data_IF_372335538538
#
_entry.id   IF_372335538538
#
_cell.length_a   1.000
_cell.length_b   1.000
_cell.length_c   1.000
_cell.angle_alpha   90.00
_cell.angle_beta   90.00
_cell.angle_gamma   90.00
#
_symmetry.space_group_name_H-M   'P 1'
#
loop_
_entity.id
_entity.type
_entity.pdbx_description
1 polymer ?
#
# COMPACT_ATOMS: atom_id res chain seq x y z
N UNK A 1 4.37 23.84 -0.31
CA UNK A 1 4.54 22.52 -0.50
C UNK A 1 3.72 21.24 -0.17
N UNK A 2 3.68 19.90 -0.30
CA UNK A 2 2.86 18.76 -0.48
C UNK A 2 3.78 17.54 0.23
N UNK A 3 2.65 17.33 0.94
CA UNK A 3 3.36 16.42 1.58
C UNK A 3 2.29 14.68 1.61
N UNK A 4 3.12 13.67 1.47
CA UNK A 4 2.24 12.90 1.13
C UNK A 4 2.75 11.45 2.60
N UNK A 5 1.80 10.59 3.40
CA UNK A 5 1.83 10.05 4.16
C UNK A 5 1.79 8.12 3.95
N UNK A 6 2.15 7.64 4.51
CA UNK A 6 2.55 6.34 3.68
C UNK A 6 2.48 5.61 5.21
N UNK A 7 1.09 4.66 5.34
CA UNK A 7 1.28 4.26 6.78
C UNK A 7 2.07 2.42 6.38
N UNK A 8 3.24 2.42 6.31
CA UNK A 8 3.82 1.04 6.15
C UNK A 8 4.02 0.17 7.58
N UNK A 9 4.24 -1.16 7.23
CA UNK A 9 3.67 -1.74 8.45
C UNK A 9 4.99 -1.90 10.16
N UNK A 10 5.66 -1.13 9.52
CA UNK A 10 6.84 -1.55 10.60
C UNK A 10 7.06 0.34 10.95
N UNK A 11 6.76 1.18 9.85
CA UNK A 11 7.70 2.61 9.79
C UNK A 11 6.10 3.57 9.22
N UNK A 12 6.04 4.25 9.61
CA UNK A 12 5.35 5.43 8.85
C UNK A 12 6.24 6.46 7.97
N UNK A 13 6.15 6.79 6.40
CA UNK A 13 7.02 7.18 6.03
C UNK A 13 6.58 8.44 5.19
N UNK A 14 7.39 9.73 5.26
CA UNK A 14 6.73 11.08 4.59
C UNK A 14 7.61 10.81 3.60
N UNK A 15 6.89 11.97 2.56
CA UNK A 15 7.60 12.28 1.73
C UNK A 15 6.70 14.14 1.77
N UNK A 16 8.23 15.38 1.58
CA UNK A 16 7.31 16.78 1.24
C UNK A 16 8.08 16.51 -0.20
N UNK A 17 7.01 17.60 -1.25
CA UNK A 17 7.06 18.13 -2.36
C UNK A 17 7.44 19.74 -2.46
N UNK A 18 8.02 20.52 -3.21
CA UNK A 18 8.29 21.80 -3.46
C UNK A 18 7.19 22.19 -4.69
N UNK A 19 6.51 23.43 -4.90
CA UNK A 19 5.72 23.48 -5.94
C UNK A 19 6.28 23.49 -7.18
N UNK A 20 7.46 23.79 -7.54
CA UNK A 20 8.34 23.94 -8.65
C UNK A 20 9.08 22.90 -9.15
N UNK A 21 8.89 21.86 -8.51
CA UNK A 21 9.86 20.89 -8.85
C UNK A 21 10.86 21.19 -8.00
N UNK A 22 12.07 19.92 -7.64
CA UNK A 22 13.08 20.08 -7.01
C UNK A 22 13.19 18.93 -6.30
N UNK A 23 14.45 19.29 -5.19
CA UNK A 23 14.27 18.06 -4.71
C UNK A 23 13.08 17.23 -3.35
N UNK A 24 12.90 15.96 -3.70
CA UNK A 24 11.91 15.92 -2.56
C UNK A 24 12.90 15.26 -1.18
N UNK A 25 12.14 15.89 0.00
CA UNK A 25 12.85 15.36 1.44
C UNK A 25 11.83 14.00 1.91
N UNK A 26 12.54 13.11 2.22
CA UNK A 26 11.88 12.32 2.86
C UNK A 26 11.98 11.72 4.60
N UNK A 27 11.44 11.35 5.27
CA UNK A 27 12.03 10.38 6.35
C UNK A 27 11.27 9.51 6.57
N UNK A 28 11.40 8.61 7.18
CA UNK A 28 10.79 8.03 8.65
C UNK A 28 10.34 7.58 9.67
N UNK A 29 9.33 7.60 10.49
CA UNK A 29 8.69 7.34 11.58
C UNK A 29 8.57 6.08 11.72
N UNK A 30 9.26 5.60 13.18
CA UNK A 30 9.16 4.21 13.58
C UNK A 30 7.43 4.35 14.37
N UNK A 31 6.56 3.19 13.77
CA UNK A 31 5.19 3.02 14.64
C UNK A 31 5.61 2.64 16.25
N UNK A 32 6.45 1.94 16.80
CA UNK A 32 6.61 1.89 17.94
C UNK A 32 6.96 3.50 19.00
N UNK A 33 7.40 4.26 18.27
CA UNK A 33 7.81 6.18 18.48
C UNK A 33 6.74 6.75 18.50
N UNK A 34 5.91 6.85 16.91
CA UNK A 34 4.65 7.47 17.04
C UNK A 34 3.44 7.28 18.02
N UNK A 35 3.44 5.78 18.46
CA UNK A 35 2.88 5.10 19.58
C UNK A 35 2.90 5.61 21.02
N UNK A 36 3.96 6.21 21.32
CA UNK A 36 4.37 6.96 22.56
C UNK A 36 4.31 8.59 22.61
N UNK A 37 4.00 8.93 21.29
CA UNK A 37 3.89 10.45 21.46
C UNK A 37 2.62 11.10 21.15
N UNK A 38 2.60 12.26 21.88
CA UNK A 38 1.37 13.22 21.50
C UNK A 38 1.15 13.67 20.44
N UNK A 39 0.25 14.33 19.88
CA UNK A 39 -0.13 14.71 18.45
C UNK A 39 0.39 16.21 18.24
N UNK A 40 1.05 17.10 19.16
CA UNK A 40 1.89 17.94 19.03
C UNK A 40 3.14 17.55 18.93
N UNK A 41 3.64 16.53 19.33
CA UNK A 41 5.10 15.90 19.17
C UNK A 41 4.97 15.00 17.83
N UNK A 42 4.08 14.62 17.35
CA UNK A 42 4.35 13.82 16.05
C UNK A 42 4.22 15.11 15.16
N UNK A 43 3.47 16.08 15.06
CA UNK A 43 3.07 17.37 14.22
C UNK A 43 4.98 17.92 14.02
N UNK A 44 5.42 18.04 15.06
CA UNK A 44 7.09 18.41 15.24
C UNK A 44 7.98 17.47 14.32
N UNK A 45 7.89 16.38 14.88
CA UNK A 45 8.49 15.49 13.92
C UNK A 45 8.41 15.49 12.74
N UNK A 46 7.69 15.72 12.04
CA UNK A 46 7.17 15.88 10.69
C UNK A 46 7.82 16.95 10.03
N UNK A 47 7.53 17.90 11.03
CA UNK A 47 8.09 19.62 10.89
C UNK A 47 9.69 19.50 10.42
N UNK A 48 10.36 18.89 11.58
CA UNK A 48 11.33 18.50 11.84
C UNK A 48 12.42 17.30 11.01
N UNK A 49 11.22 16.48 10.39
CA UNK A 49 12.07 15.46 9.54
C UNK A 49 12.09 15.85 7.94
N UNK A 50 11.14 16.43 7.63
CA UNK A 50 10.75 17.14 6.63
C UNK A 50 11.69 18.41 6.22
N UNK A 51 12.49 19.11 7.49
CA UNK A 51 12.41 20.31 7.16
C UNK A 51 11.64 21.63 6.59
N UNK A 52 10.31 21.29 7.37
CA UNK A 52 9.15 22.16 6.31
C UNK A 52 8.65 22.60 7.98
N UNK A 53 8.13 24.60 7.84
CA UNK A 53 7.17 24.50 8.85
C UNK A 53 6.01 24.36 8.45
N UNK A 54 4.86 24.25 9.01
CA UNK A 54 3.07 23.93 9.03
C UNK A 54 2.54 24.59 7.99
N UNK A 55 2.98 26.05 8.47
CA UNK A 55 2.38 26.92 7.47
C UNK A 55 3.01 27.10 6.26
N UNK A 56 3.66 26.33 5.76
CA UNK A 56 4.35 26.06 4.36
C UNK A 56 3.93 25.03 3.83
N UNK A 57 2.78 24.04 4.25
CA UNK A 57 2.14 22.95 4.17
C UNK A 57 1.04 23.37 3.48
N UNK A 58 0.90 23.27 1.79
CA UNK A 58 -0.80 23.71 1.38
C UNK A 58 -1.61 22.20 2.00
N UNK A 59 -1.59 21.16 1.23
CA UNK A 59 -1.98 19.81 1.60
C UNK A 59 -1.24 18.65 2.20
N UNK A 60 -1.61 17.51 2.38
CA UNK A 60 -0.79 16.36 3.21
C UNK A 60 -2.13 15.58 2.43
N UNK A 61 -1.43 14.46 1.69
CA UNK A 61 -2.78 13.42 1.48
C UNK A 61 -1.74 12.03 2.52
N UNK A 62 -2.66 11.63 3.34
CA UNK A 62 -2.62 10.27 3.84
C UNK A 62 -2.90 9.46 3.73
N UNK A 63 -2.46 7.92 3.42
CA UNK A 63 -2.75 6.67 3.45
C UNK A 63 -3.15 6.05 5.02
N UNK A 64 -4.68 6.12 5.00
CA UNK A 64 -4.95 5.69 6.59
C UNK A 64 -6.70 5.20 6.20
N UNK A 65 -6.46 4.03 6.37
CA UNK A 65 -8.07 2.71 6.08
C UNK A 65 -8.02 1.59 6.87
N UNK A 66 -8.50 1.33 8.07
CA UNK A 66 -8.68 0.57 8.37
C UNK A 66 -9.92 -0.55 8.06
N UNK A 67 -9.94 -0.36 7.21
CA UNK A 67 -11.35 -1.18 6.25
C UNK A 67 -11.81 -0.45 5.11
N UNK A 68 -12.62 -1.27 5.13
CA UNK A 68 -13.53 -0.29 3.61
C UNK A 68 -14.60 0.72 3.83
N UNK A 69 -14.76 1.71 4.63
CA UNK A 69 -15.39 2.36 5.05
C UNK A 69 -15.47 4.01 4.09
N UNK A 70 -14.87 4.30 3.21
CA UNK A 70 -14.71 4.98 1.68
C UNK A 70 -13.77 4.79 0.79
N UNK A 71 -14.65 5.87 -0.58
CA UNK A 71 -14.41 5.34 -1.45
C UNK A 71 -13.79 6.20 -2.60
N UNK A 72 -13.38 7.28 -1.93
CA UNK A 72 -13.05 9.00 -2.51
C UNK A 72 -12.29 9.38 -2.01
N UNK A 73 -11.55 10.42 -2.59
CA UNK A 73 -10.54 11.13 -1.59
C UNK A 73 -10.86 11.94 -0.83
N UNK A 74 -11.27 12.15 0.26
CA UNK A 74 -11.26 13.24 0.79
C UNK A 74 -11.21 14.19 1.82
N UNK A 75 -11.36 15.53 2.30
CA UNK A 75 -10.65 15.81 3.44
C UNK A 75 -10.71 14.77 4.76
N UNK A 76 -10.01 15.24 5.49
CA UNK A 76 -9.65 14.01 6.56
C UNK A 76 -10.81 14.09 7.92
N UNK A 77 -11.69 15.47 8.16
CA UNK A 77 -12.75 16.07 8.89
C UNK A 77 -13.80 15.34 8.59
N UNK A 78 -13.86 15.00 7.33
CA UNK A 78 -15.32 14.02 6.59
C UNK A 78 -15.27 12.47 6.93
N UNK A 79 -14.05 12.02 6.76
CA UNK A 79 -13.98 10.46 7.48
C UNK A 79 -14.60 10.09 8.44
N UNK A 80 -16.03 9.42 8.09
CA UNK A 80 -16.30 9.20 9.89
C UNK A 80 -16.49 7.98 9.63
N UNK A 81 -16.34 7.05 9.20
CA UNK A 81 -15.86 5.86 9.37
C UNK A 81 -14.87 4.93 8.98
N UNK A 82 -13.84 5.71 10.13
CA UNK A 82 -12.21 4.70 9.85
C UNK A 82 -11.94 3.30 9.87
N UNK A 83 -13.13 2.77 10.00
CA UNK A 83 -12.73 1.12 9.94
C UNK A 83 -12.63 0.41 11.40
N UNK A 84 -11.90 1.23 11.94
CA UNK A 84 -11.83 0.86 13.77
C UNK A 84 -12.79 0.74 13.96
N UNK A 85 -12.40 -1.03 14.85
CA UNK A 85 -13.62 -1.92 15.39
C UNK A 85 -13.28 -1.54 16.77
N UNK A 86 -14.08 -1.83 17.91
CA UNK A 86 -14.20 -1.71 19.19
C UNK A 86 -13.46 -2.77 19.96
N UNK A 87 -13.29 -3.99 18.89
CA UNK A 87 -12.74 -5.66 19.45
C UNK A 87 -11.88 -5.96 18.52
N UNK A 88 -11.21 -6.43 18.81
CA UNK A 88 -10.06 -7.62 18.08
C UNK A 88 -9.41 -6.55 16.98
N UNK A 89 -9.43 -7.44 15.88
CA UNK A 89 -8.75 -7.24 14.83
C UNK A 89 -8.93 -5.34 14.32
N UNK A 90 -8.23 -4.78 14.30
CA UNK A 90 -8.67 -3.12 14.02
C UNK A 90 -8.97 -2.28 15.81
N UNK A 91 -8.74 -3.06 16.50
CA UNK A 91 -9.20 -2.21 18.15
C UNK A 91 -8.16 -1.62 18.60
N UNK A 92 -6.63 -1.72 18.41
CA UNK A 92 -5.40 -1.55 18.71
C UNK A 92 -5.23 -0.42 17.87
N UNK A 93 -4.64 0.61 19.11
CA UNK A 93 -4.28 1.84 18.65
C UNK A 93 -3.03 1.82 18.58
N UNK A 94 -2.58 2.12 17.14
CA UNK A 94 -1.19 1.82 16.57
C UNK A 94 -0.77 3.04 16.38
N UNK A 95 0.42 2.97 15.88
CA UNK A 95 1.27 4.34 16.03
C UNK A 95 0.31 5.37 13.96
N UNK A 96 0.13 4.21 13.29
CA UNK A 96 -0.49 5.20 12.47
C UNK A 96 -1.96 5.86 12.66
N UNK A 97 -2.43 5.01 13.87
CA UNK A 97 -4.08 5.89 14.56
C UNK A 97 -3.41 7.54 14.98
N UNK A 98 -2.40 7.09 16.01
CA UNK A 98 -2.00 8.27 16.34
C UNK A 98 -1.51 9.56 15.18
N UNK A 99 -0.57 9.08 14.46
CA UNK A 99 -0.64 10.22 13.14
C UNK A 99 -1.52 10.67 12.31
N UNK A 100 -2.53 9.56 12.21
CA UNK A 100 -4.25 10.61 11.77
C UNK A 100 -4.83 11.18 12.99
N UNK A 101 -4.46 11.00 14.16
CA UNK A 101 -4.91 11.34 14.91
C UNK A 101 -4.77 13.11 15.37
N UNK A 102 -3.32 13.13 14.97
CA UNK A 102 -2.63 14.23 15.33
C UNK A 102 -2.41 15.17 13.92
N UNK A 103 -2.43 14.47 12.61
CA UNK A 103 -3.12 15.32 11.46
C UNK A 103 -4.66 15.82 11.44
N UNK A 104 -5.73 15.16 11.85
CA UNK A 104 -7.01 15.61 12.31
C UNK A 104 -7.21 16.82 12.77
N UNK A 105 -6.39 16.78 14.37
CA UNK A 105 -6.41 17.58 15.02
C UNK A 105 -5.49 19.01 14.92
N UNK A 106 -4.23 18.83 14.05
CA UNK A 106 -3.51 20.33 13.76
C UNK A 106 -4.08 21.16 12.78
N UNK A 107 -4.90 20.99 12.29
CA UNK A 107 -5.45 22.42 11.97
C UNK A 107 -4.48 22.18 10.19
N UNK A 108 -4.12 21.62 10.19
CA UNK A 108 -3.37 21.60 8.27
C UNK A 108 -4.07 20.96 7.48
N UNK A 109 -4.19 21.60 6.44
CA UNK A 109 -4.99 20.67 5.21
C UNK A 109 -4.68 19.64 5.34
N UNK A 110 -5.47 18.40 4.94
CA UNK A 110 -5.06 16.90 5.15
C UNK A 110 -6.36 16.45 4.28
N UNK A 111 -5.62 15.40 3.21
CA UNK A 111 -6.96 14.35 2.54
C UNK A 111 -6.54 13.15 2.95
N UNK A 112 -7.55 12.04 2.92
CA UNK A 112 -7.75 10.68 2.90
C UNK A 112 -7.36 10.12 1.76
N UNK A 113 -6.98 9.07 1.76
CA UNK A 113 -6.57 8.22 0.57
C UNK A 113 -7.20 6.85 0.51
N UNK A 114 -8.45 6.45 0.12
CA UNK A 114 -9.09 5.30 -0.01
C UNK A 114 -8.33 4.10 -0.34
N UNK A 115 -8.31 2.80 0.48
CA UNK A 115 -8.04 1.78 -0.49
C UNK A 115 -8.98 1.11 -1.52
N UNK A 116 -8.59 -0.24 -2.22
CA UNK A 116 -9.51 -0.47 -3.11
C UNK A 116 -10.25 -1.50 -2.93
N UNK A 117 -11.27 -1.95 -3.16
CA UNK A 117 -12.13 -2.46 -3.04
C UNK A 117 -13.44 -2.52 -3.64
N UNK A 118 -14.07 -4.05 -3.06
CA UNK A 118 -15.98 -3.82 -4.00
C UNK A 118 -16.42 -2.41 -4.29
N UNK A 119 -16.12 -1.22 -3.30
CA UNK A 119 -17.37 -0.27 -3.67
C UNK A 119 -16.44 0.56 -4.72
N UNK A 120 -14.96 0.79 -4.82
CA UNK A 120 -14.63 1.64 -5.69
C UNK A 120 -15.12 1.27 -7.10
N UNK A 121 -15.14 2.61 -7.74
CA UNK A 121 -16.09 2.82 -8.79
C UNK A 121 -15.39 2.17 -10.27
N UNK A 122 -14.20 2.70 -10.51
CA UNK A 122 -13.45 1.94 -11.78
C UNK A 122 -12.83 0.77 -11.62
N UNK A 123 -12.55 -0.05 -10.62
CA UNK A 123 -11.92 -1.94 -11.11
C UNK A 123 -12.97 -2.33 -11.60
N UNK A 124 -12.30 -3.06 -12.77
CA UNK A 124 -13.47 -4.50 -13.06
C UNK A 124 -14.14 -4.62 -12.30
N UNK A 125 -15.35 -5.30 -13.22
CA UNK A 125 -16.64 -5.25 -12.38
C UNK A 125 -16.50 -7.07 -11.55
N UNK A 126 -15.35 -7.75 -11.98
CA UNK A 126 -14.87 -8.90 -11.78
C UNK A 126 -14.14 -9.35 -10.65
N UNK A 127 -13.43 -8.22 -10.31
CA UNK A 127 -12.85 -7.72 -8.85
C UNK A 127 -13.89 -7.47 -7.93
N UNK A 128 -14.50 -6.62 -7.89
CA UNK A 128 -15.36 -6.37 -6.89
C UNK A 128 -16.19 -7.85 -6.34
N UNK A 129 -15.88 -9.25 -6.53
CA UNK A 129 -16.23 -10.32 -6.07
C UNK A 129 -15.38 -10.70 -4.93
N UNK A 130 -14.24 -9.41 -4.68
CA UNK A 130 -13.47 -9.45 -3.22
C UNK A 130 -13.81 -8.03 -2.58
N UNK A 131 -14.02 -8.52 -1.74
CA UNK A 131 -14.32 -7.06 -0.09
C UNK A 131 -13.31 -6.23 -0.34
N UNK A 132 -12.13 -6.56 -0.54
CA UNK A 132 -10.57 -5.65 -0.46
C UNK A 132 -9.60 -6.07 -1.31
N UNK A 133 -9.13 -5.46 -2.07
CA UNK A 133 -8.80 -5.98 -3.54
C UNK A 133 -6.95 -4.73 -2.82
N UNK A 134 -6.66 -3.91 -2.13
CA UNK A 134 -5.63 -3.28 -1.97
C UNK A 134 -6.25 -2.01 -0.74
N UNK A 135 -4.73 -1.93 0.04
CA UNK A 135 -4.66 -1.11 1.26
C UNK A 135 -4.17 0.23 0.31
N UNK A 136 -4.57 1.55 0.86
CA UNK A 136 -4.32 2.79 0.63
C UNK A 136 -2.94 3.23 -0.09
N UNK A 137 -2.23 2.92 0.95
CA UNK A 137 -0.48 3.16 0.16
C UNK A 137 -0.70 2.32 -1.25
N UNK A 138 -0.64 1.44 -1.82
CA UNK A 138 -0.85 1.15 -2.65
C UNK A 138 -1.46 1.77 -4.32
N UNK A 139 -2.32 3.06 -3.80
CA UNK A 139 -2.71 3.96 -4.83
C UNK A 139 -1.73 4.93 -4.54
N UNK A 140 -0.83 5.03 -3.88
CA UNK A 140 0.06 5.73 -3.11
C UNK A 140 1.26 5.60 -4.37
N UNK A 141 1.60 3.93 -4.49
CA UNK A 141 2.58 3.64 -5.10
C UNK A 141 2.46 3.87 -6.45
N UNK A 142 1.27 3.71 -7.21
CA UNK A 142 0.40 3.64 -8.63
C UNK A 142 0.67 4.84 -8.75
N UNK A 143 0.58 5.87 -8.32
CA UNK A 143 -0.07 7.37 -8.48
C UNK A 143 2.45 7.84 -8.72
N UNK A 144 2.49 6.91 -8.20
CA UNK A 144 3.89 7.57 -7.96
C UNK A 144 4.33 6.78 -9.73
N UNK A 145 4.29 5.84 -9.88
CA UNK A 145 4.59 5.18 -11.04
C UNK A 145 3.74 5.93 -12.31
N UNK A 146 2.30 6.22 -12.76
CA UNK A 146 1.75 6.89 -13.27
C UNK A 146 2.52 8.47 -13.51
N UNK A 147 3.20 8.94 -12.44
CA UNK A 147 3.47 10.57 -12.36
C UNK A 147 5.12 10.24 -13.31
N UNK A 148 5.44 8.97 -13.51
CA UNK A 148 6.84 8.43 -14.57
C UNK A 148 6.52 8.62 -15.69
N UNK A 149 4.94 8.35 -15.94
CA UNK A 149 5.00 8.96 -17.55
C UNK A 149 4.32 7.51 -17.71
N UNK A 150 4.35 6.50 -16.88
CA UNK A 150 3.65 5.16 -17.32
C UNK A 150 1.71 4.91 -17.20
N UNK A 151 1.40 4.28 -17.89
CA UNK A 151 -0.65 4.25 -17.87
C UNK A 151 -0.88 2.87 -18.01
N UNK A 152 -0.02 2.26 -18.53
CA UNK A 152 -0.41 0.82 -18.63
C UNK A 152 1.21 0.14 -17.75
N UNK A 153 0.58 -0.42 -16.54
CA UNK A 153 1.70 -0.80 -15.79
C UNK A 153 1.23 -1.87 -14.56
N UNK A 154 2.03 -2.99 -13.99
CA UNK A 154 1.84 -3.74 -13.06
C UNK A 154 2.68 -3.38 -11.74
N UNK A 155 2.72 -3.48 -10.69
CA UNK A 155 3.54 -3.21 -10.00
C UNK A 155 3.12 -4.76 -8.58
N UNK A 156 4.19 -4.88 -8.06
CA UNK A 156 4.10 -6.28 -7.19
C UNK A 156 4.36 -5.13 -5.99
N UNK A 157 4.19 -4.71 -4.89
CA UNK A 157 4.85 -4.79 -3.51
C UNK A 157 5.09 -6.11 -2.64
N UNK A 158 6.31 -6.21 -2.50
CA UNK A 158 6.95 -7.57 -1.99
C UNK A 158 7.36 -7.28 -0.45
N UNK A 159 6.80 -7.15 0.78
CA UNK A 159 6.94 -7.43 1.95
C UNK A 159 6.52 -7.91 3.04
N UNK A 160 6.37 -7.29 4.08
CA UNK A 160 5.39 -8.35 4.78
C UNK A 160 4.01 -9.12 4.19
N UNK A 161 3.91 -8.63 3.82
CA UNK A 161 2.29 -8.57 2.84
C UNK A 161 2.92 -8.96 1.61
N UNK A 162 2.22 -9.25 0.42
CA UNK A 162 2.28 -9.35 -0.82
C UNK A 162 1.12 -8.51 -1.71
N UNK A 163 0.80 -7.52 -2.33
CA UNK A 163 0.16 -6.94 -3.10
C UNK A 163 0.34 -6.49 -4.22
N UNK A 164 -0.55 -7.41 -5.43
CA UNK A 164 -0.21 -7.04 -7.06
C UNK A 164 -1.33 -6.13 -7.75
N UNK A 165 -1.00 -4.96 -8.24
CA UNK A 165 -1.84 -4.08 -8.80
C UNK A 165 -1.75 -3.99 -10.43
N UNK A 166 -2.61 -3.61 -11.26
CA UNK A 166 -2.64 -3.28 -11.95
C UNK A 166 -2.98 -1.91 -12.70
N UNK A 167 -2.91 -1.47 -13.71
CA UNK A 167 -2.94 0.17 -13.89
C UNK A 167 -3.18 -0.07 -15.60
N UNK A 168 -4.45 0.21 -16.09
CA UNK A 168 -4.94 0.59 -17.56
C UNK A 168 -4.88 1.80 -17.79
N UNK A 169 -4.60 2.81 -18.62
CA UNK A 169 -4.85 4.08 -19.19
C UNK A 169 -5.06 4.98 -18.30
N UNK A 170 -3.93 4.50 -16.73
CA UNK A 170 -4.19 5.26 -15.77
C UNK A 170 -5.16 5.27 -15.26
N UNK A 171 -5.73 4.33 -15.35
CA UNK A 171 -6.93 3.25 -13.95
C UNK A 171 -6.84 2.73 -13.34
N UNK A 172 -6.59 2.36 -12.11
CA UNK A 172 -6.52 1.30 -11.26
C UNK A 172 -7.61 -0.07 -11.81
N UNK A 173 -7.44 -0.96 -12.17
CA UNK A 173 -8.20 -2.02 -12.86
C UNK A 173 -8.55 -3.12 -11.71
N UNK A 174 -7.47 -3.23 -10.93
CA UNK A 174 -7.51 -4.43 -9.87
C UNK A 174 -6.30 -4.83 -9.12
N UNK A 175 -6.45 -5.40 -8.60
CA UNK A 175 -5.40 -5.87 -7.44
C UNK A 175 -5.90 -6.97 -6.52
N UNK A 176 -4.53 -7.84 -6.38
CA UNK A 176 -4.94 -8.94 -5.59
C UNK A 176 -3.85 -8.60 -3.79
N UNK A 177 -4.41 -8.21 -3.23
CA UNK A 177 -4.11 -8.31 -1.45
C UNK A 177 -3.48 -9.84 -0.94
N UNK A 178 -2.74 -9.71 -0.31
CA UNK A 178 -2.16 -10.28 0.56
C UNK A 178 -3.46 -11.46 1.49
N UNK A 179 -4.44 -11.72 1.27
CA UNK A 179 -5.64 -12.35 1.72
C UNK A 179 -5.85 -13.50 0.54
N UNK A 180 -5.55 -13.13 -0.85
CA UNK A 180 -6.41 -13.75 -1.79
C UNK A 180 -5.21 -14.42 -2.30
N UNK A 181 -4.08 -13.77 -2.36
CA UNK A 181 -2.79 -14.41 -3.42
C UNK A 181 -1.39 -14.38 -2.24
N UNK A 182 -0.70 -13.97 -3.33
CA UNK A 182 0.61 -14.31 -2.93
C UNK A 182 0.76 -13.90 -1.16
N UNK A 183 2.25 -14.78 -0.33
CA UNK A 183 2.31 -15.02 0.68
C UNK A 183 3.82 -13.87 0.64
N UNK A 184 3.65 -12.77 1.86
CA UNK A 184 4.83 -12.20 1.92
C UNK A 184 5.69 -12.83 2.57
N UNK A 185 6.86 -11.79 3.16
CA UNK A 185 7.36 -12.84 4.55
C UNK A 185 6.74 -13.13 5.79
N UNK A 186 5.93 -12.05 6.48
CA UNK A 186 5.41 -12.34 7.46
C UNK A 186 3.80 -12.75 7.31
N UNK A 187 2.90 -12.06 6.60
CA UNK A 187 1.64 -12.07 6.40
C UNK A 187 1.54 -13.11 5.25
N UNK A 188 0.33 -13.75 4.80
CA UNK A 188 -0.14 -14.49 3.26
C UNK A 188 -1.40 -14.74 4.11
N UNK A 189 -2.32 -15.53 2.64
CA UNK A 189 -3.11 -16.18 2.85
C UNK A 189 -3.42 -17.31 3.84
N UNK A 190 -4.84 -17.46 3.74
CA UNK A 190 -5.08 -18.28 5.03
C UNK A 190 -5.87 -19.47 4.14
N UNK A 191 -5.05 -20.45 4.61
CA UNK A 191 -5.21 -22.16 3.66
C UNK A 191 -6.14 -23.17 4.76
N UNK A 192 -6.23 -23.75 4.06
CA UNK A 192 -6.84 -25.17 4.82
C UNK A 192 -6.82 -25.33 6.22
N UNK A 193 -5.50 -25.25 6.49
CA UNK A 193 -5.08 -25.77 7.99
C UNK A 193 -5.24 -24.54 9.00
N UNK A 194 -4.66 -22.97 8.50
CA UNK A 194 -5.55 -21.94 9.35
C UNK A 194 -6.79 -21.59 9.29
N UNK A 195 -7.89 -22.30 8.37
CA UNK A 195 -9.21 -22.30 8.40
C UNK A 195 -9.37 -23.45 9.65
N UNK A 196 -8.89 -24.27 9.71
CA UNK A 196 -9.48 -25.04 10.63
C UNK A 196 -8.77 -24.61 11.96
N UNK A 197 -7.68 -24.53 12.27
CA UNK A 197 -7.33 -23.55 13.44
C UNK A 197 -8.08 -22.34 14.19
N UNK A 198 -8.45 -21.79 13.21
CA UNK A 198 -9.31 -20.73 13.64
C UNK A 198 -10.29 -21.58 13.80
N UNK A 199 -11.19 -22.33 13.43
CA UNK A 199 -12.46 -22.72 13.76
C UNK A 199 -12.30 -23.94 14.72
N UNK A 200 -11.21 -24.71 15.07
CA UNK A 200 -11.08 -24.76 16.48
C UNK A 200 -10.66 -23.79 17.35
N UNK A 201 -10.92 -22.88 17.40
CA UNK A 201 -10.25 -21.80 18.66
C UNK A 201 -9.15 -21.48 18.94
N UNK A 202 -8.05 -22.13 18.08
CA UNK A 202 -6.12 -22.18 18.60
C UNK A 202 -5.79 -21.13 18.17
N UNK A 203 -6.47 -20.29 17.18
CA UNK A 203 -5.96 -19.14 16.50
C UNK A 203 -6.94 -18.11 16.27
N UNK A 204 -6.19 -16.96 16.29
CA UNK A 204 -7.56 -15.74 15.70
C UNK A 204 -7.16 -15.70 13.93
N UNK A 205 -8.16 -14.99 13.81
CA UNK A 205 -8.27 -15.04 12.38
C UNK A 205 -7.06 -14.08 11.84
N UNK A 206 -6.62 -12.78 12.91
CA UNK A 206 -5.42 -12.09 12.72
C UNK A 206 -4.31 -12.93 12.96
N UNK A 207 -4.23 -13.92 13.63
CA UNK A 207 -2.92 -14.35 14.21
C UNK A 207 -2.68 -15.43 13.21
N UNK A 208 -3.93 -16.00 12.40
CA UNK A 208 -3.40 -17.06 11.06
C UNK A 208 -3.13 -16.01 9.86
N UNK A 209 -3.36 -15.34 9.53
CA UNK A 209 -2.55 -13.83 8.81
C UNK A 209 -1.49 -13.03 8.82
N UNK A 210 -1.13 -13.27 9.78
CA UNK A 210 0.24 -12.69 10.93
C UNK A 210 1.40 -14.02 10.81
N UNK A 211 1.03 -15.27 10.20
CA UNK A 211 1.66 -15.77 10.82
C UNK A 211 1.87 -16.96 9.04
N UNK A 212 0.96 -16.29 8.50
CA UNK A 212 1.06 -17.45 7.13
C UNK A 212 1.83 -17.00 5.89
N UNK A 213 2.89 -15.79 6.37
CA UNK A 213 4.13 -15.57 5.80
C UNK A 213 4.78 -16.67 5.35
N UNK A 214 5.92 -16.74 4.34
CA UNK A 214 6.91 -17.39 4.03
C UNK A 214 8.14 -17.58 5.16
N UNK A 215 8.64 -16.58 6.42
CA UNK A 215 9.71 -16.65 6.97
C UNK A 215 8.52 -17.81 8.52
N UNK A 216 7.41 -17.60 8.55
CA UNK A 216 6.91 -17.87 9.83
C UNK A 216 5.73 -19.77 9.34
N UNK A 217 5.70 -19.73 8.48
CA UNK A 217 4.86 -20.55 8.17
C UNK A 217 5.88 -22.09 8.77
N UNK A 218 5.47 -22.84 9.72
CA UNK A 218 6.08 -23.86 10.45
C UNK A 218 5.67 -25.20 10.32
N UNK A 219 4.97 -25.08 9.41
CA UNK A 219 4.41 -26.43 8.69
C UNK A 219 4.81 -27.31 6.92
N UNK A 220 6.27 -26.33 6.99
CA UNK A 220 7.33 -27.28 6.08
C UNK A 220 7.85 -27.98 6.97
N UNK A 221 8.28 -29.77 6.85
CA UNK A 221 9.17 -30.46 7.89
C UNK A 221 10.50 -30.32 7.33
N UNK A 222 11.32 -29.76 8.06
CA UNK A 222 12.73 -29.51 7.78
C UNK A 222 12.99 -28.43 6.57
N UNK A 223 12.27 -27.32 6.64
CA UNK A 223 12.03 -26.10 6.37
C UNK A 223 12.62 -25.20 7.29
N UNK A 224 13.76 -25.12 7.84
CA UNK A 224 14.87 -23.93 8.59
C UNK A 224 15.37 -23.20 7.22
N UNK A 225 15.08 -23.18 6.26
CA UNK A 225 15.87 -23.18 4.39
C UNK A 225 15.42 -21.47 4.11
N UNK A 226 15.84 -20.66 4.38
CA UNK A 226 15.67 -19.37 3.99
C UNK A 226 15.96 -19.12 2.95
N UNK A 227 16.76 -19.94 2.01
CA UNK A 227 16.38 -19.76 0.30
C UNK A 227 15.35 -20.65 -0.15
N UNK A 228 14.53 -21.29 0.40
CA UNK A 228 13.47 -22.19 0.04
C UNK A 228 12.32 -21.31 0.32
N UNK A 229 12.29 -20.60 1.22
CA UNK A 229 11.41 -19.13 1.94
C UNK A 229 11.33 -18.22 0.43
N UNK A 230 12.69 -18.04 0.38
CA UNK A 230 13.08 -17.09 -0.95
C UNK A 230 12.31 -17.15 -2.31
N UNK A 231 12.65 -18.66 -2.51
CA UNK A 231 12.03 -19.08 -3.85
C UNK A 231 10.65 -19.38 -3.83
N UNK A 232 9.71 -19.74 -2.67
CA UNK A 232 8.60 -19.70 -2.56
C UNK A 232 7.66 -17.78 -2.54
N UNK A 233 8.06 -17.09 -2.28
CA UNK A 233 8.03 -15.68 -2.44
C UNK A 233 8.43 -15.55 -3.68
N UNK A 234 9.39 -15.46 -4.55
CA UNK A 234 9.65 -15.78 -5.66
C UNK A 234 8.66 -15.86 -6.44
N UNK A 235 8.39 -16.91 -6.09
CA UNK A 235 7.70 -18.23 -7.59
C UNK A 235 5.81 -17.19 -6.97
N UNK A 236 5.57 -17.42 -5.85
CA UNK A 236 4.22 -17.11 -5.47
C UNK A 236 4.14 -15.69 -6.26
N UNK A 237 4.80 -14.40 -5.92
CA UNK A 237 4.82 -13.50 -6.72
C UNK A 237 5.23 -13.22 -7.86
N UNK A 238 5.68 -13.89 -8.93
CA UNK A 238 5.64 -13.93 -10.34
C UNK A 238 4.12 -14.71 -10.68
N UNK A 239 3.57 -15.36 -10.05
CA UNK A 239 2.40 -15.85 -10.11
C UNK A 239 1.61 -15.03 -10.22
N UNK A 240 1.56 -14.24 -9.14
CA UNK A 240 0.31 -13.28 -9.20
C UNK A 240 0.90 -12.87 -9.92
N UNK A 241 1.91 -11.74 -10.25
CA UNK A 241 1.57 -10.63 -11.32
C UNK A 241 1.51 -10.91 -12.98
N UNK A 242 1.78 -12.11 -13.15
CA UNK A 242 1.39 -13.26 -14.08
C UNK A 242 -0.11 -13.35 -14.53
N UNK A 243 -1.36 -13.79 -13.05
CA UNK A 243 -2.20 -13.46 -13.26
C UNK A 243 -2.87 -11.73 -13.30
N UNK A 244 -2.42 -10.90 -12.91
CA UNK A 244 -2.32 -9.61 -13.42
C UNK A 244 -2.24 -9.22 -15.38
N UNK A 245 -1.22 -9.92 -15.48
CA UNK A 245 -1.25 -9.69 -17.10
C UNK A 245 -2.47 -10.07 -17.56
N UNK A 246 -3.01 -11.50 -16.84
CA UNK A 246 -4.35 -12.22 -17.52
C UNK A 246 -5.63 -11.22 -17.64
N UNK A 247 -5.57 -10.14 -16.43
CA UNK A 247 -6.45 -9.43 -16.32
C UNK A 247 -6.04 -8.00 -17.51
N UNK A 248 -5.06 -7.63 -17.61
CA UNK A 248 -4.68 -6.54 -18.48
C UNK A 248 -4.99 -7.05 -20.14
N UNK A 249 -4.77 -8.08 -20.45
CA UNK A 249 -5.31 -8.46 -21.68
C UNK A 249 -6.36 -8.41 -21.98
N UNK A 250 -7.77 -8.56 -21.29
CA UNK A 250 -9.10 -8.55 -21.17
C UNK A 250 -9.28 -7.00 -21.99
N UNK A 251 -8.15 -6.55 -21.67
CA UNK A 251 -7.94 -4.51 -22.37
C UNK A 251 -7.47 -4.43 -23.20
N UNK A 252 -6.91 -5.45 -23.98
CA UNK A 252 -6.26 -5.48 -24.94
C UNK A 252 -4.84 -5.13 -24.74
N UNK A 253 -4.23 -5.28 -23.38
CA UNK A 253 -2.89 -4.73 -23.65
C UNK A 253 -2.14 -5.88 -22.50
N UNK A 254 -0.80 -6.46 -24.21
CA UNK A 254 -0.20 -7.92 -23.88
C UNK A 254 0.84 -7.07 -23.06
N UNK A 255 1.20 -8.13 -22.66
CA UNK A 255 2.63 -8.26 -21.48
C UNK A 255 3.63 -7.14 -21.73
N UNK A 256 4.01 -7.49 -23.09
CA UNK A 256 4.95 -6.52 -24.14
C UNK A 256 4.97 -5.24 -23.98
N UNK A 257 3.56 -4.72 -23.76
CA UNK A 257 3.29 -3.09 -23.74
C UNK A 257 2.91 -2.49 -22.36
N UNK A 258 3.27 -3.18 -21.26
CA UNK A 258 3.32 -2.67 -20.20
C UNK A 258 4.62 -2.98 -19.62
N UNK A 259 4.72 -2.25 -18.43
CA UNK A 259 6.01 -2.34 -17.22
C UNK A 259 5.60 -2.98 -16.29
N UNK A 260 6.34 -3.85 -15.52
CA UNK A 260 6.63 -4.38 -14.28
C UNK A 260 7.02 -4.19 -13.04
N UNK A 261 6.79 -3.23 -12.00
CA UNK A 261 7.47 -2.94 -11.12
C UNK A 261 7.68 -3.39 -9.74
N UNK A 262 8.35 -3.29 -9.08
CA UNK A 262 9.07 -4.21 -8.06
C UNK A 262 8.87 -3.07 -6.87
N UNK A 263 8.41 -3.37 -5.82
CA UNK A 263 8.54 -2.35 -4.37
C UNK A 263 8.68 -3.45 -3.05
N UNK A 264 8.70 -2.61 -2.09
CA UNK A 264 8.90 -3.54 -0.49
C UNK A 264 9.84 -4.15 -0.07
N UNK A 265 10.18 -4.55 0.57
CA UNK A 265 11.54 -4.50 1.73
C UNK A 265 12.28 -5.86 0.88
N UNK A 266 11.04 -7.01 0.46
CA UNK A 266 11.81 -8.03 -0.18
C UNK A 266 11.75 -7.65 -1.70
N UNK A 267 10.99 -7.23 -1.97
CA UNK A 267 10.53 -6.77 -3.77
C UNK A 267 11.96 -5.61 -4.26
N UNK A 268 12.64 -5.57 -3.61
CA UNK A 268 13.89 -4.19 -4.02
C UNK A 268 15.41 -5.14 -3.71
N UNK A 269 15.45 -6.51 -3.44
CA UNK A 269 16.22 -7.52 -3.32
C UNK A 269 16.49 -7.60 -4.53
N UNK A 270 18.03 -7.78 -5.02
CA UNK A 270 18.35 -7.80 -6.65
C UNK A 270 18.47 -9.48 -6.72
N UNK A 271 18.54 -10.64 -5.69
CA UNK A 271 18.12 -12.10 -6.20
C UNK A 271 16.37 -12.12 -6.32
N UNK A 272 15.85 -11.51 -5.95
CA UNK A 272 14.13 -11.74 -5.64
C UNK A 272 13.98 -11.02 -6.98
N UNK A 273 14.21 -10.39 -7.45
CA UNK A 273 14.13 -9.60 -8.67
C UNK A 273 14.54 -10.27 -10.00
N UNK A 274 15.86 -10.48 -9.79
CA UNK A 274 15.94 -11.63 -11.15
C UNK A 274 15.24 -13.07 -11.03
N UNK A 275 14.60 -13.57 -9.92
CA UNK A 275 14.12 -14.62 -9.68
C UNK A 275 12.72 -14.26 -10.69
N UNK A 276 12.36 -13.40 -10.06
CA UNK A 276 11.10 -13.38 -10.41
C UNK A 276 10.78 -12.46 -12.26
N UNK A 277 11.95 -11.66 -12.73
CA UNK A 277 12.53 -11.23 -13.66
C UNK A 277 12.41 -12.59 -15.38
N UNK A 278 12.75 -13.67 -14.33
CA UNK A 278 13.05 -14.91 -15.19
C UNK A 278 12.12 -15.98 -15.14
N UNK A 279 10.90 -15.66 -14.04
CA UNK A 279 9.75 -16.84 -14.33
C UNK A 279 8.72 -15.85 -14.67
N UNK A 280 8.10 -14.45 -14.48
CA UNK A 280 7.44 -13.90 -15.54
C UNK A 280 7.59 -13.85 -17.19
N UNK A 281 9.12 -13.72 -17.16
CA UNK A 281 9.98 -13.36 -18.80
C UNK A 281 10.08 -11.74 -19.30
N UNK A 282 10.04 -11.14 -18.33
CA UNK A 282 10.26 -9.43 -18.16
C UNK A 282 11.17 -8.82 -17.26
N UNK A 283 11.79 -8.09 -18.25
CA UNK A 283 12.62 -7.04 -16.73
C UNK A 283 11.95 -6.78 -16.43
N UNK A 284 11.34 -6.22 -14.61
CA UNK A 284 11.10 -5.61 -13.73
C UNK A 284 12.03 -4.51 -13.67
N UNK A 285 11.30 -3.36 -13.00
CA UNK A 285 11.85 -2.17 -12.67
C UNK A 285 11.62 -1.66 -10.58
N UNK A 286 12.88 -1.80 -10.15
CA UNK A 286 12.59 -1.86 -8.46
C UNK A 286 12.56 -0.17 -8.28
N UNK A 287 11.68 -0.25 -7.56
CA UNK A 287 10.79 1.35 -7.44
C UNK A 287 11.80 1.86 -5.42
N UNK A 288 11.73 2.39 -5.25
CA UNK A 288 12.34 2.56 -3.94
C UNK A 288 11.22 2.71 -2.73
N UNK A 289 11.69 2.40 -1.67
CA UNK A 289 10.81 2.26 -0.21
C UNK A 289 10.04 3.39 0.31
N UNK A 290 10.16 4.62 -0.82
CA UNK A 290 9.79 5.74 -0.57
C UNK A 290 8.12 6.12 -1.57
N UNK A 291 7.98 5.33 -2.73
CA UNK A 291 7.38 5.55 -3.94
C UNK A 291 6.30 5.94 -3.27
N UNK A 292 5.84 5.12 -2.11
CA UNK A 292 3.99 5.07 -1.70
C UNK A 292 4.36 6.82 -1.43
N UNK A 293 4.46 7.11 -0.23
CA UNK A 293 5.01 8.84 0.04
C UNK A 293 4.97 9.30 -0.24
N UNK A 294 5.96 9.55 -1.52
CA UNK A 294 6.18 10.32 -2.71
C UNK A 294 5.29 10.25 -3.72
N UNK A 295 4.38 9.24 -4.34
CA UNK A 295 3.26 9.34 -4.74
C UNK A 295 1.81 9.79 -4.07
N UNK A 296 1.56 9.93 -2.83
CA UNK A 296 1.13 10.91 -2.28
C UNK A 296 1.05 12.14 -1.93
N UNK A 297 2.46 12.52 -1.84
CA UNK A 297 2.54 13.90 -2.20
C UNK A 297 2.28 14.56 -3.46
N UNK A 298 2.31 13.31 -4.63
CA UNK A 298 1.60 14.20 -6.06
C UNK A 298 0.58 14.20 -6.05
N UNK A 299 -0.41 13.18 -5.02
CA UNK A 299 -1.68 13.36 -5.18
C UNK A 299 -2.11 14.66 -4.39
N UNK A 300 -1.50 14.70 -3.36
CA UNK A 300 -2.16 16.52 -2.38
C UNK A 300 -1.75 17.76 -3.23
N UNK A 301 -0.49 17.38 -4.18
CA UNK A 301 -0.24 18.50 -5.03
C UNK A 301 -1.28 18.58 -6.57
N UNK A 302 -1.70 17.55 -6.79
CA UNK A 302 -2.53 17.49 -8.04
C UNK A 302 -3.90 17.87 -7.22
N UNK A 303 -4.32 17.26 -6.57
CA UNK A 303 -5.57 17.69 -5.56
C UNK A 303 -6.18 19.00 -5.27
N UNK A 304 -4.39 19.57 -4.98
CA UNK A 304 -4.60 20.92 -4.45
C UNK A 304 -4.89 21.78 -5.61
N UNK A 305 -4.24 21.55 -6.97
CA UNK A 305 -4.47 22.07 -8.38
C UNK A 305 -6.02 21.94 -9.32
N UNK A 306 -6.57 21.19 -7.99
CA UNK A 306 -8.11 20.73 -8.55
C UNK A 306 -8.01 19.51 -9.42
N UNK A 307 -7.27 18.60 -8.97
CA UNK A 307 -7.55 17.18 -9.90
C UNK A 307 -8.96 17.01 -8.95
N UNK A 308 -9.52 16.22 -9.78
CA UNK A 308 -10.84 15.99 -9.55
C UNK A 308 -11.27 14.35 -9.37
N UNK A 309 -9.88 13.73 -10.36
CA UNK A 309 -10.25 12.00 -10.17
C UNK A 309 -8.07 11.93 -9.94
N UNK A 310 -8.30 10.54 -9.53
CA UNK A 310 -6.85 9.89 -9.00
C UNK A 310 -6.73 8.36 -9.57
N UNK A 311 -6.09 7.77 -10.93
CA UNK A 311 -6.31 6.76 -10.83
C UNK A 311 -7.67 6.08 -10.99
N UNK A 312 -8.41 7.08 -11.43
CA UNK A 312 -10.29 6.61 -11.13
C UNK A 312 -10.72 6.50 -9.89
N UNK A 313 -10.04 6.95 -9.29
CA UNK A 313 -10.92 6.87 -7.64
C UNK A 313 -11.20 8.57 -7.29
N UNK A 314 -12.52 9.01 -7.52
CA UNK A 314 -12.80 10.41 -7.43
C UNK A 314 -12.48 11.16 -5.99
N UNK A 315 -12.26 12.73 -6.44
CA UNK A 315 -11.87 13.53 -5.24
C UNK A 315 -13.40 14.48 -4.53
N UNK A 316 -13.62 13.83 -3.69
CA UNK A 316 -14.74 14.63 -2.73
C UNK A 316 -14.17 16.11 -2.71
N UNK A 317 -15.22 17.13 -2.90
CA UNK A 317 -14.67 18.56 -2.59
C UNK A 317 -14.28 18.80 -1.17
#
# INVERSE_FOLDING_TARGET
MFVGVDHGTVGIRFAALKEEGGRVTVFELSRKKAVEMDGEAIVKVIEKGLEIKREEIGLIALTYSMGDGFFTIKNINNVRNRGVRSEKAGSIVGGGTKVFDALENSGIPTIVIPGIHAGSEKIDRRMKFFSHCASPEKVGVAYFIYKKGFENFIFADISSNTVTMSVVEGIIIGAMDACLGSPGLYQGPIDLQLLRDIEDGRVSANDAFSTAGVLRKKWLPGVDDEDLAMDCLSLFAAMEISAMCVLMKDYGIETSDSKVFLTGSAGEKADIKQRIDRLVGVETETLTKYSAAIGCAEIAKDVFYGAKNILGINVEP
#
